data_IF_700627382362
#
_entry.id   IF_700627382362
#
_cell.length_a   1.000
_cell.length_b   1.000
_cell.length_c   1.000
_cell.angle_alpha   90.00
_cell.angle_beta   90.00
_cell.angle_gamma   90.00
#
_symmetry.space_group_name_H-M   'P 1'
#
loop_
_entity.id
_entity.type
_entity.pdbx_description
1 polymer ?
#
# COMPACT_ATOMS: atom_id res chain seq x y z
N UNK A 1 -8.26 -20.46 16.27
CA UNK A 1 -8.88 -19.83 15.55
C UNK A 1 -7.47 -19.18 14.56
N UNK A 2 -6.90 -19.80 13.81
CA UNK A 2 -5.91 -19.25 13.64
C UNK A 2 -5.56 -19.26 12.19
N UNK A 3 -5.27 -18.00 11.54
CA UNK A 3 -4.49 -18.03 10.09
C UNK A 3 -5.39 -18.10 8.39
N UNK A 4 -5.30 -17.28 7.80
CA UNK A 4 -4.03 -16.57 7.70
C UNK A 4 -4.48 -15.70 5.88
N UNK A 5 -3.28 -14.34 6.33
CA UNK A 5 -3.43 -13.51 5.24
C UNK A 5 -3.20 -14.08 3.59
N UNK A 6 -4.08 -14.15 2.52
CA UNK A 6 -3.78 -14.27 1.19
C UNK A 6 -3.25 -12.74 0.10
N UNK A 7 -2.42 -12.62 0.36
CA UNK A 7 -1.95 -11.27 -0.54
C UNK A 7 -2.24 -11.64 -1.91
N UNK A 8 -3.18 -11.17 -2.25
CA UNK A 8 -2.99 -11.05 -4.25
C UNK A 8 -1.78 -10.57 -5.15
N UNK A 9 -1.28 -11.37 -5.09
CA UNK A 9 -0.49 -11.37 -6.35
C UNK A 9 -0.85 -10.79 -7.50
N UNK A 10 -0.30 -9.55 -8.19
CA UNK A 10 -0.57 -9.02 -9.22
C UNK A 10 0.08 -9.83 -10.12
N UNK A 11 -0.39 -10.93 -10.71
CA UNK A 11 0.12 -11.67 -12.00
C UNK A 11 0.24 -11.08 -12.94
N UNK A 12 1.19 -10.43 -13.34
CA UNK A 12 1.94 -9.91 -14.88
C UNK A 12 1.43 -11.36 -15.88
N UNK A 13 0.76 -10.40 -16.43
CA UNK A 13 0.19 -12.29 -17.60
C UNK A 13 1.69 -12.51 -18.69
N UNK A 14 2.42 -13.42 -18.42
CA UNK A 14 3.43 -14.06 -18.97
C UNK A 14 3.01 -14.05 -20.33
N UNK A 15 3.74 -13.15 -21.14
CA UNK A 15 3.61 -13.35 -22.74
C UNK A 15 4.09 -14.33 -22.88
N UNK A 16 2.72 -15.28 -23.30
CA UNK A 16 2.93 -16.46 -24.51
C UNK A 16 2.47 -15.73 -25.68
N UNK A 17 3.55 -15.25 -26.43
CA UNK A 17 3.91 -16.00 -27.69
C UNK A 17 5.21 -15.42 -28.61
N UNK A 18 6.27 -15.52 -27.87
CA UNK A 18 7.54 -15.64 -28.86
C UNK A 18 8.02 -16.90 -29.53
N UNK A 19 7.07 -17.60 -29.81
CA UNK A 19 7.64 -18.78 -30.86
C UNK A 19 7.59 -18.59 -32.23
N UNK A 20 9.11 -18.41 -32.51
CA UNK A 20 9.41 -19.21 -33.82
C UNK A 20 8.88 -17.84 -34.88
N UNK A 21 9.67 -17.36 -34.83
CA UNK A 21 10.92 -17.90 -36.80
C UNK A 21 12.60 -17.15 -36.83
N UNK A 22 13.21 -17.91 -36.30
CA UNK A 22 14.54 -17.85 -36.66
C UNK A 22 14.36 -18.02 -38.27
N UNK A 23 13.79 -17.55 -39.37
CA UNK A 23 14.49 -17.22 -40.82
C UNK A 23 15.63 -18.02 -41.05
N UNK A 24 16.28 -18.87 -41.07
CA UNK A 24 17.51 -19.07 -41.45
C UNK A 24 17.49 -18.61 -42.94
N UNK A 25 18.44 -17.77 -43.13
CA UNK A 25 19.40 -17.07 -44.70
C UNK A 25 18.96 -18.06 -45.05
N UNK A 26 18.36 -18.32 -45.99
CA UNK A 26 18.38 -19.04 -47.49
C UNK A 26 19.77 -18.92 -47.67
N UNK A 27 20.14 -20.07 -47.86
CA UNK A 27 21.91 -19.82 -48.61
C UNK A 27 21.46 -19.24 -50.19
N UNK A 28 21.94 -18.24 -50.34
CA UNK A 28 22.01 -17.91 -51.53
C UNK A 28 22.25 -18.77 -52.93
N UNK A 29 21.39 -19.12 -53.32
CA UNK A 29 21.70 -20.33 -54.69
C UNK A 29 23.22 -19.30 -55.17
N UNK A 30 24.09 -20.32 -55.78
CA UNK A 30 25.10 -19.51 -56.31
C UNK A 30 25.39 -19.93 -57.37
N UNK A 31 23.86 -20.13 -58.12
CA UNK A 31 23.95 -19.86 -59.63
C UNK A 31 22.33 -19.57 -60.00
N UNK A 32 22.57 -18.48 -60.24
CA UNK A 32 20.82 -18.47 -61.01
C UNK A 32 20.72 -19.25 -62.30
N UNK A 33 19.06 -19.93 -62.23
CA UNK A 33 18.76 -20.33 -63.61
C UNK A 33 19.05 -19.65 -64.99
N UNK A 34 19.05 -18.52 -64.92
CA UNK A 34 19.83 -17.97 -65.85
C UNK A 34 21.01 -17.87 -66.08
N UNK A 35 22.02 -17.87 -65.74
CA UNK A 35 23.49 -18.27 -65.78
C UNK A 35 23.64 -19.82 -66.29
N UNK A 36 23.17 -20.52 -65.78
CA UNK A 36 23.37 -22.08 -66.18
C UNK A 36 22.54 -22.37 -67.55
N UNK A 37 21.59 -21.61 -68.04
CA UNK A 37 20.98 -21.10 -69.43
C UNK A 37 21.87 -20.85 -69.94
N UNK A 38 22.54 -19.36 -69.86
CA UNK A 38 23.77 -18.80 -70.51
C UNK A 38 24.75 -19.68 -70.91
N UNK A 39 25.07 -20.86 -69.79
CA UNK A 39 26.26 -21.43 -69.91
C UNK A 39 26.02 -21.98 -70.69
N UNK A 40 25.27 -22.99 -70.77
CA UNK A 40 24.57 -23.68 -71.49
C UNK A 40 24.76 -23.62 -72.98
N UNK A 41 24.28 -22.74 -73.37
CA UNK A 41 23.99 -21.44 -74.17
C UNK A 41 25.56 -21.22 -75.20
N UNK A 42 26.38 -20.70 -74.27
CA UNK A 42 27.70 -20.44 -74.70
C UNK A 42 28.40 -22.13 -74.99
N UNK A 43 28.39 -22.95 -74.27
CA UNK A 43 28.84 -23.82 -74.44
C UNK A 43 28.49 -24.70 -76.02
N UNK A 44 27.06 -24.91 -75.91
CA UNK A 44 26.22 -24.98 -77.01
C UNK A 44 27.15 -24.20 -78.61
N UNK A 45 26.90 -23.60 -78.58
CA UNK A 45 27.68 -22.67 -79.55
C UNK A 45 28.74 -22.78 -79.66
N UNK A 46 29.72 -23.06 -78.78
CA UNK A 46 31.06 -23.18 -79.04
C UNK A 46 31.72 -24.67 -79.25
N UNK A 47 30.29 -25.38 -78.58
CA UNK A 47 30.64 -27.12 -79.37
C UNK A 47 30.31 -27.14 -80.49
N UNK A 48 29.26 -26.34 -81.29
CA UNK A 48 28.38 -26.62 -82.44
C UNK A 48 29.87 -25.79 -83.16
N UNK A 49 29.87 -24.72 -83.39
CA UNK A 49 31.36 -23.78 -84.19
C UNK A 49 32.53 -24.96 -84.31
N UNK A 50 32.94 -25.45 -83.13
CA UNK A 50 33.65 -26.29 -83.05
C UNK A 50 33.54 -27.63 -84.30
N UNK A 51 32.70 -28.52 -84.28
CA UNK A 51 31.83 -29.19 -84.89
C UNK A 51 32.07 -29.05 -85.97
N UNK A 52 30.86 -27.58 -86.54
CA UNK A 52 31.56 -26.61 -87.92
C UNK A 52 32.39 -26.42 -89.08
N UNK A 53 33.59 -25.93 -87.53
CA UNK A 53 34.57 -26.34 -88.78
C UNK A 53 35.30 -27.69 -88.77
N UNK A 54 35.51 -28.68 -88.18
CA UNK A 54 35.93 -29.94 -88.73
C UNK A 54 35.36 -30.55 -89.82
N UNK A 55 33.71 -30.38 -90.00
CA UNK A 55 33.08 -30.59 -91.04
C UNK A 55 32.95 -29.81 -92.77
N UNK A 56 33.11 -28.68 -92.06
CA UNK A 56 32.70 -27.57 -93.61
C UNK A 56 34.01 -26.01 -93.14
N UNK A 57 35.34 -26.66 -93.90
CA UNK A 57 36.52 -25.57 -93.66
C UNK A 57 36.04 -24.82 -94.49
N UNK A 58 35.24 -23.42 -94.23
CA UNK A 58 34.94 -22.42 -95.26
C UNK A 58 35.25 -20.83 -94.28
N UNK A 59 36.28 -20.21 -94.97
CA UNK A 59 36.79 -18.86 -94.15
C UNK A 59 36.08 -17.75 -93.39
N UNK A 60 34.47 -18.15 -93.62
CA UNK A 60 33.22 -16.91 -93.02
C UNK A 60 33.08 -18.22 -91.85
N UNK A 61 33.02 -19.39 -91.48
CA UNK A 61 33.03 -19.86 -90.23
C UNK A 61 34.09 -20.10 -89.24
N UNK A 62 35.23 -19.64 -89.60
CA UNK A 62 36.57 -19.42 -88.57
C UNK A 62 36.22 -18.07 -87.43
N UNK A 63 35.52 -16.47 -88.94
CA UNK A 63 35.53 -15.46 -88.30
C UNK A 63 33.88 -14.94 -87.45
N UNK A 64 33.39 -16.47 -87.66
CA UNK A 64 32.02 -16.35 -87.37
C UNK A 64 32.34 -16.87 -85.92
N UNK A 65 32.82 -18.51 -85.71
CA UNK A 65 32.95 -19.03 -84.04
C UNK A 65 35.00 -18.18 -83.60
N UNK A 66 34.90 -17.41 -84.16
CA UNK A 66 36.21 -16.36 -83.30
C UNK A 66 35.10 -15.60 -82.43
N UNK A 67 34.40 -14.78 -83.39
CA UNK A 67 33.38 -13.85 -82.55
C UNK A 67 32.58 -14.14 -81.67
N UNK A 68 31.88 -15.31 -81.61
CA UNK A 68 31.06 -15.97 -80.55
C UNK A 68 32.01 -16.27 -79.71
N UNK A 69 33.07 -16.76 -79.44
CA UNK A 69 34.08 -17.52 -78.67
C UNK A 69 34.54 -16.30 -77.39
N UNK A 70 34.49 -15.06 -77.97
CA UNK A 70 34.71 -14.08 -77.15
C UNK A 70 32.85 -13.14 -76.81
N UNK A 71 32.33 -12.60 -77.40
CA UNK A 71 31.21 -12.69 -76.85
C UNK A 71 30.60 -13.78 -75.69
N UNK A 72 30.71 -14.74 -75.80
CA UNK A 72 29.79 -15.74 -75.02
C UNK A 72 30.50 -15.60 -73.48
N UNK A 73 31.86 -15.68 -73.21
CA UNK A 73 32.40 -15.07 -71.85
C UNK A 73 31.95 -13.64 -71.43
N UNK A 74 31.88 -12.73 -71.68
CA UNK A 74 31.90 -11.15 -71.98
C UNK A 74 30.68 -11.36 -71.46
N UNK A 75 29.43 -11.77 -72.11
CA UNK A 75 28.38 -11.80 -71.15
C UNK A 75 27.89 -12.98 -70.08
N UNK A 76 28.58 -13.46 -69.90
CA UNK A 76 28.25 -14.34 -68.74
C UNK A 76 29.41 -13.60 -67.91
N UNK A 77 30.32 -13.06 -68.11
CA UNK A 77 30.82 -11.96 -66.55
C UNK A 77 30.23 -10.69 -66.59
N UNK A 78 29.37 -10.32 -67.32
CA UNK A 78 28.42 -9.36 -67.26
C UNK A 78 27.01 -9.59 -66.61
N UNK A 79 26.97 -10.75 -66.94
CA UNK A 79 25.24 -11.44 -66.20
C UNK A 79 25.87 -11.74 -64.59
N UNK A 80 26.81 -12.43 -64.40
CA UNK A 80 27.47 -12.34 -63.07
C UNK A 80 27.36 -11.63 -62.09
N UNK A 81 27.86 -10.06 -62.94
CA UNK A 81 27.98 -8.74 -62.04
C UNK A 81 26.71 -8.13 -61.60
N UNK A 82 25.83 -8.74 -62.35
CA UNK A 82 24.19 -8.31 -62.89
C UNK A 82 23.55 -8.85 -61.35
N UNK A 83 23.70 -10.35 -61.36
CA UNK A 83 23.16 -11.20 -60.07
C UNK A 83 23.99 -10.76 -59.01
N UNK A 84 25.00 -10.43 -58.90
CA UNK A 84 25.53 -9.88 -57.66
C UNK A 84 25.46 -8.39 -57.14
N UNK A 85 25.26 -7.43 -58.48
CA UNK A 85 24.45 -6.38 -57.60
C UNK A 85 22.94 -6.29 -57.48
N UNK A 86 22.38 -7.13 -57.63
CA UNK A 86 20.84 -7.84 -57.87
C UNK A 86 20.52 -8.46 -56.31
N UNK A 87 21.65 -9.61 -55.85
CA UNK A 87 21.63 -9.83 -54.94
C UNK A 87 21.99 -8.65 -53.99
N UNK A 88 22.90 -7.61 -54.10
CA UNK A 88 23.06 -6.53 -53.05
C UNK A 88 22.08 -5.73 -52.42
N UNK A 89 21.36 -5.50 -53.84
CA UNK A 89 20.39 -4.59 -53.42
C UNK A 89 19.17 -5.34 -52.66
N UNK A 90 19.22 -6.54 -53.05
CA UNK A 90 18.11 -8.08 -51.75
C UNK A 90 18.46 -8.01 -50.47
N UNK A 91 20.10 -7.76 -50.02
CA UNK A 91 20.42 -7.69 -48.55
C UNK A 91 20.57 -6.18 -48.22
N UNK A 92 20.36 -5.22 -49.08
CA UNK A 92 20.59 -3.63 -48.47
C UNK A 92 18.85 -3.86 -47.78
N UNK A 93 18.03 -3.86 -48.82
CA UNK A 93 16.54 -3.95 -48.81
C UNK A 93 16.09 -4.72 -47.04
N UNK A 94 16.60 -5.82 -47.24
CA UNK A 94 16.73 -7.04 -45.45
C UNK A 94 17.84 -5.98 -44.72
N UNK A 95 18.55 -5.75 -44.56
CA UNK A 95 19.23 -5.15 -44.01
C UNK A 95 18.51 -3.38 -43.25
N UNK A 96 17.62 -3.09 -44.57
CA UNK A 96 17.04 -1.46 -43.88
C UNK A 96 15.42 -2.13 -43.11
N UNK A 97 14.45 -2.82 -43.44
CA UNK A 97 13.74 -3.50 -43.10
C UNK A 97 14.32 -3.90 -41.52
N UNK A 98 15.09 -4.54 -41.25
CA UNK A 98 15.59 -4.63 -39.66
C UNK A 98 15.90 -3.28 -38.86
N UNK A 99 16.85 -2.49 -39.68
CA UNK A 99 16.85 -1.22 -39.02
C UNK A 99 15.53 -0.79 -38.57
N UNK A 100 14.88 -0.81 -39.83
CA UNK A 100 13.51 -0.31 -39.52
C UNK A 100 12.64 -0.61 -38.22
N UNK A 101 12.84 -2.24 -38.28
CA UNK A 101 12.29 -2.84 -37.11
C UNK A 101 13.02 -2.57 -35.86
N UNK A 102 14.10 -2.77 -35.43
CA UNK A 102 14.73 -2.24 -34.83
C UNK A 102 14.63 -1.25 -33.74
N UNK A 103 14.83 0.09 -35.22
CA UNK A 103 13.96 1.11 -34.77
C UNK A 103 12.69 1.40 -34.35
N UNK A 104 11.60 0.85 -34.53
CA UNK A 104 10.34 0.90 -34.09
C UNK A 104 10.40 0.06 -32.13
N UNK A 105 11.31 -0.68 -32.56
CA UNK A 105 11.12 -1.66 -30.93
C UNK A 105 11.97 -0.75 -30.35
N UNK A 106 12.95 0.06 -30.64
CA UNK A 106 13.36 1.51 -29.18
C UNK A 106 12.59 1.88 -29.39
N UNK A 107 11.65 2.75 -30.59
CA UNK A 107 10.49 3.86 -30.03
C UNK A 107 9.95 3.37 -28.77
N UNK A 108 9.13 2.25 -29.27
CA UNK A 108 8.09 1.39 -27.96
C UNK A 108 8.71 1.38 -26.97
N UNK A 109 10.11 0.80 -26.84
CA UNK A 109 11.29 0.87 -25.48
C UNK A 109 10.85 1.76 -24.44
N UNK A 110 11.11 3.25 -25.48
CA UNK A 110 11.56 4.14 -24.61
C UNK A 110 9.97 5.05 -24.87
N UNK A 111 8.84 4.16 -24.82
CA UNK A 111 8.16 4.73 -24.44
C UNK A 111 7.66 3.94 -22.73
N UNK A 112 7.78 2.57 -23.07
CA UNK A 112 7.36 1.83 -21.93
C UNK A 112 8.37 2.19 -20.86
N UNK A 113 9.71 2.93 -20.92
CA UNK A 113 10.45 3.49 -20.00
C UNK A 113 10.10 4.85 -19.59
N UNK A 114 9.45 5.62 -20.53
CA UNK A 114 8.40 6.51 -19.95
C UNK A 114 7.22 6.51 -18.87
N UNK A 115 6.43 4.90 -19.20
CA UNK A 115 5.21 4.89 -18.39
C UNK A 115 6.06 4.34 -16.86
N UNK A 116 7.37 3.63 -16.84
CA UNK A 116 7.61 3.44 -15.51
C UNK A 116 8.22 4.55 -14.84
N UNK A 117 8.92 5.45 -15.68
CA UNK A 117 8.82 6.71 -14.40
C UNK A 117 8.19 7.24 -14.35
N UNK A 118 6.79 7.84 -15.19
CA UNK A 118 5.49 7.60 -14.48
C UNK A 118 4.83 7.18 -13.12
N UNK A 119 4.91 5.80 -13.71
CA UNK A 119 4.67 4.75 -12.23
C UNK A 119 5.76 5.32 -10.87
N UNK A 120 7.22 5.46 -11.51
CA UNK A 120 8.10 5.97 -10.34
C UNK A 120 7.36 7.13 -9.65
N UNK A 121 7.24 8.09 -10.38
CA UNK A 121 6.65 9.40 -9.51
C UNK A 121 5.25 9.26 -9.05
N UNK A 122 4.81 8.20 -9.42
CA UNK A 122 3.60 8.29 -8.64
C UNK A 122 3.85 7.06 -7.51
N UNK A 123 4.68 6.43 -7.24
CA UNK A 123 4.96 5.79 -6.07
C UNK A 123 5.32 6.98 -5.25
N UNK A 124 6.56 7.81 -5.37
CA UNK A 124 6.99 8.78 -4.69
C UNK A 124 5.94 9.87 -4.03
N UNK A 125 4.97 10.18 -4.80
CA UNK A 125 3.85 10.54 -4.52
C UNK A 125 2.98 9.86 -3.10
N UNK A 126 2.81 8.65 -3.53
CA UNK A 126 2.55 7.77 -2.67
C UNK A 126 3.25 7.91 -1.04
N UNK A 127 4.27 7.67 -1.21
CA UNK A 127 5.53 7.44 -0.11
C UNK A 127 5.14 8.80 0.61
N UNK A 128 5.13 9.87 0.18
CA UNK A 128 5.01 11.05 0.53
C UNK A 128 3.22 10.89 1.68
N UNK A 129 2.44 10.95 0.68
CA UNK A 129 1.35 11.09 1.38
C UNK A 129 1.23 9.75 2.42
N UNK A 130 1.68 8.78 2.46
CA UNK A 130 1.61 8.08 3.91
C UNK A 130 3.30 8.23 4.79
N UNK A 131 3.61 9.18 4.37
CA UNK A 131 4.65 10.13 5.36
C UNK A 131 4.41 11.25 6.23
N UNK A 132 3.07 11.76 5.59
CA UNK A 132 1.94 12.38 6.26
C UNK A 132 1.12 11.87 7.09
N UNK A 133 0.42 10.84 6.28
CA UNK A 133 0.03 10.00 7.28
C UNK A 133 0.15 9.65 8.58
N UNK A 134 1.34 8.92 8.52
CA UNK A 134 2.15 8.30 9.51
C UNK A 134 2.36 9.28 10.58
N UNK A 135 2.64 10.59 10.68
CA UNK A 135 3.15 11.53 10.94
C UNK A 135 1.64 12.36 11.31
N UNK A 136 0.72 12.52 10.61
CA UNK A 136 -0.44 13.18 11.42
C UNK A 136 -0.89 11.77 12.47
N UNK A 137 -0.78 10.72 11.92
CA UNK A 137 -1.47 9.53 12.88
C UNK A 137 -0.50 9.51 14.39
N UNK A 138 0.55 9.44 14.30
CA UNK A 138 1.23 9.55 15.55
C UNK A 138 1.22 10.96 16.54
N UNK A 139 0.98 11.81 15.94
CA UNK A 139 0.70 13.27 16.46
C UNK A 139 -0.55 12.76 16.87
N UNK A 140 -1.29 12.34 16.44
CA UNK A 140 -3.33 12.20 16.93
C UNK A 140 -3.20 10.81 18.30
N UNK A 141 -1.91 9.95 17.99
CA UNK A 141 -1.96 9.24 19.35
C UNK A 141 -1.40 10.19 20.77
N UNK A 142 -0.57 10.88 20.61
CA UNK A 142 0.04 11.92 21.62
C UNK A 142 -0.88 13.01 22.03
N UNK A 143 -2.04 13.30 21.02
CA UNK A 143 -2.87 14.12 21.63
C UNK A 143 -4.08 13.03 22.09
N UNK A 144 -4.57 12.43 21.43
CA UNK A 144 -5.52 11.42 22.62
C UNK A 144 -5.15 11.31 23.77
N UNK A 145 -3.74 10.70 24.00
CA UNK A 145 -3.41 10.43 25.27
C UNK A 145 -3.23 11.77 26.22
N UNK A 146 -2.76 13.02 25.45
CA UNK A 146 -3.10 14.11 26.34
C UNK A 146 -4.45 14.55 26.59
N UNK A 147 -5.64 14.29 25.63
CA UNK A 147 -6.97 14.48 26.14
C UNK A 147 -7.39 13.39 27.09
N UNK A 148 -7.18 12.48 26.97
CA UNK A 148 -7.56 10.68 28.19
C UNK A 148 -7.17 10.93 29.28
N UNK A 149 -5.48 11.99 29.70
CA UNK A 149 -5.39 12.53 30.81
C UNK A 149 -5.92 14.03 31.05
N UNK A 150 -5.95 14.89 30.32
CA UNK A 150 -7.09 15.94 30.62
C UNK A 150 -8.35 15.47 30.98
N UNK A 151 -9.22 14.64 30.52
CA UNK A 151 -10.19 13.95 31.07
C UNK A 151 -10.43 13.28 32.28
N UNK A 152 -9.62 12.80 32.54
CA UNK A 152 -8.89 12.05 33.78
C UNK A 152 -9.10 12.90 34.97
N UNK A 153 -8.09 14.51 34.84
CA UNK A 153 -8.27 15.30 35.56
C UNK A 153 -8.98 16.13 35.94
N UNK A 154 -9.93 16.46 35.07
CA UNK A 154 -11.85 17.25 34.85
C UNK A 154 -12.61 15.51 35.46
N UNK A 155 -12.24 14.36 35.67
CA UNK A 155 -13.14 14.07 36.61
C UNK A 155 -12.96 13.62 38.04
N UNK A 156 -11.14 13.61 38.24
CA UNK A 156 -10.87 14.07 39.81
C UNK A 156 -11.31 15.06 40.15
N UNK A 157 -11.49 16.83 39.81
CA UNK A 157 -12.04 17.76 39.78
C UNK A 157 -13.42 17.67 40.14
N UNK A 158 -14.61 16.92 39.14
CA UNK A 158 -15.43 16.56 39.27
C UNK A 158 -16.05 16.07 40.75
N UNK A 159 -15.23 14.81 40.58
CA UNK A 159 -15.60 13.91 41.87
C UNK A 159 -15.30 14.87 43.11
N UNK A 160 -14.23 15.67 43.42
CA UNK A 160 -13.92 16.56 44.08
C UNK A 160 -14.99 17.63 44.40
N UNK A 161 -15.57 18.36 43.79
CA UNK A 161 -16.52 19.29 43.93
C UNK A 161 -18.01 18.34 44.30
N UNK A 162 -18.15 17.18 43.81
CA UNK A 162 -19.45 16.25 44.18
C UNK A 162 -19.45 15.94 45.50
N UNK A 163 -18.11 15.55 46.17
CA UNK A 163 -18.03 15.11 47.58
C UNK A 163 -17.58 16.58 48.45
N UNK A 164 -17.54 17.38 47.65
CA UNK A 164 -17.48 18.90 48.64
C UNK A 164 -18.94 19.48 48.76
N UNK A 165 -20.01 19.43 47.90
CA UNK A 165 -21.51 19.58 47.84
C UNK A 165 -22.22 18.60 48.62
N UNK A 166 -21.53 17.38 48.73
CA UNK A 166 -21.96 16.42 49.55
C UNK A 166 -21.90 16.40 50.91
N UNK A 167 -20.73 16.68 51.32
CA UNK A 167 -20.19 17.40 52.36
C UNK A 167 -21.03 18.44 53.22
N UNK A 168 -20.73 19.74 52.68
CA UNK A 168 -21.93 20.27 52.60
C UNK A 168 -23.35 20.74 52.84
N UNK A 169 -23.72 19.71 52.19
CA UNK A 169 -25.08 19.42 52.52
C UNK A 169 -25.37 18.24 53.56
N UNK A 170 -24.35 17.59 54.14
CA UNK A 170 -24.35 16.56 55.39
C UNK A 170 -24.29 17.63 56.69
N UNK A 171 -23.03 18.54 56.08
CA UNK A 171 -22.92 19.09 57.52
C UNK A 171 -24.82 20.54 57.62
N UNK A 172 -25.19 20.59 56.57
CA UNK A 172 -26.30 21.79 56.76
C UNK A 172 -27.37 20.89 57.62
N UNK A 173 -27.28 19.74 57.03
CA UNK A 173 -28.82 19.06 57.84
C UNK A 173 -28.11 18.48 59.44
N UNK A 174 -26.62 18.41 59.21
CA UNK A 174 -26.14 18.04 61.26
C UNK A 174 -26.73 19.77 62.11
N UNK A 175 -25.99 20.92 61.58
CA UNK A 175 -26.22 22.19 62.07
C UNK A 175 -28.11 22.71 62.30
N UNK A 176 -28.76 21.81 61.42
CA UNK A 176 -30.34 21.66 61.54
C UNK A 176 -30.90 21.44 62.15
N UNK A 177 -29.82 20.12 62.86
CA UNK A 177 -30.63 19.28 63.45
C UNK A 177 -30.90 19.57 64.95
N UNK A 178 -29.96 20.11 65.38
CA UNK A 178 -29.42 20.74 66.75
C UNK A 178 -30.24 21.60 66.79
N UNK A 179 -31.58 21.97 67.98
CA UNK A 179 -32.39 22.40 67.73
C UNK A 179 -32.20 23.55 68.70
N UNK A 180 -31.60 23.20 70.17
CA UNK A 180 -31.63 23.97 71.27
C UNK A 180 -29.89 23.82 71.49
N UNK A 181 -29.00 24.27 70.45
CA UNK A 181 -27.46 24.58 70.55
C UNK A 181 -26.79 23.99 71.54
N UNK A 182 -27.02 22.95 72.15
CA UNK A 182 -26.39 22.17 72.65
C UNK A 182 -25.10 21.20 72.24
N UNK A 183 -25.01 21.12 71.11
CA UNK A 183 -23.92 20.77 70.68
C UNK A 183 -23.92 19.08 70.59
N UNK A 184 -25.19 18.44 71.17
CA UNK A 184 -25.47 16.93 71.65
C UNK A 184 -26.88 16.56 70.61
N UNK A 185 -26.49 15.52 70.20
CA UNK A 185 -27.91 14.80 69.01
C UNK A 185 -27.79 13.99 70.02
N UNK A 186 -29.78 13.80 70.60
CA UNK A 186 -30.28 12.64 71.39
C UNK A 186 -30.40 11.71 70.36
N UNK A 187 -30.85 10.97 71.41
CA UNK A 187 -30.74 9.10 70.70
C UNK A 187 -32.37 9.14 70.05
N UNK A 188 -33.64 10.01 70.03
CA UNK A 188 -34.54 10.44 69.23
C UNK A 188 -34.63 11.30 68.32
N UNK A 189 -33.68 11.69 68.23
CA UNK A 189 -33.12 12.95 67.01
C UNK A 189 -32.17 12.07 65.92
N UNK A 190 -31.50 11.24 66.25
CA UNK A 190 -30.66 10.38 65.36
C UNK A 190 -31.42 9.60 64.28
N UNK A 191 -32.41 9.21 64.71
CA UNK A 191 -33.26 8.73 63.83
C UNK A 191 -34.23 9.52 62.46
N UNK A 192 -33.92 10.62 63.23
CA UNK A 192 -34.95 11.89 62.08
C UNK A 192 -33.19 12.50 61.63
N UNK A 193 -32.29 12.27 61.99
CA UNK A 193 -31.28 12.81 61.51
C UNK A 193 -30.92 12.05 60.09
N UNK A 194 -30.95 10.43 60.44
CA UNK A 194 -30.49 8.99 59.67
C UNK A 194 -31.77 9.52 58.16
N UNK A 195 -32.78 9.94 58.72
CA UNK A 195 -33.94 10.08 57.62
C UNK A 195 -34.24 11.47 56.77
N UNK A 196 -33.06 12.56 57.27
CA UNK A 196 -32.58 13.51 56.32
C UNK A 196 -31.30 13.40 55.53
N UNK A 197 -30.57 12.70 56.17
CA UNK A 197 -29.67 12.23 55.32
C UNK A 197 -29.45 11.34 54.31
N UNK A 198 -30.28 10.51 54.48
CA UNK A 198 -31.18 9.49 53.22
C UNK A 198 -31.58 10.32 52.10
N UNK A 199 -32.09 11.54 52.27
CA UNK A 199 -32.93 12.31 51.41
C UNK A 199 -32.01 13.23 50.92
N UNK A 200 -30.42 12.90 51.15
CA UNK A 200 -29.64 14.23 50.22
C UNK A 200 -29.18 12.82 49.08
N UNK A 201 -29.26 13.36 48.25
CA UNK A 201 -28.69 13.01 46.30
C UNK A 201 -27.51 11.92 46.56
N UNK A 202 -27.69 11.28 46.38
CA UNK A 202 -25.56 10.41 46.33
C UNK A 202 -24.84 10.17 47.54
N UNK A 203 -25.89 10.00 48.49
CA UNK A 203 -25.47 9.00 49.88
C UNK A 203 -25.99 8.00 50.53
N UNK A 204 -25.00 7.05 50.47
CA UNK A 204 -26.08 5.98 51.27
C UNK A 204 -25.57 5.83 52.45
N UNK A 205 -25.93 5.58 53.50
CA UNK A 205 -25.69 5.42 55.18
C UNK A 205 -26.10 4.18 55.62
N UNK A 206 -24.97 3.76 56.19
CA UNK A 206 -24.89 2.10 57.35
C UNK A 206 -25.36 3.09 58.38
N UNK A 207 -27.20 3.15 58.49
CA UNK A 207 -27.90 3.21 59.77
C UNK A 207 -27.35 2.97 60.75
N UNK A 208 -26.69 1.08 61.35
CA UNK A 208 -26.51 0.75 62.37
C UNK A 208 -25.35 1.57 62.61
N UNK A 209 -24.09 1.08 62.18
CA UNK A 209 -22.65 1.59 62.39
C UNK A 209 -22.78 3.07 62.54
N UNK A 210 -23.70 3.69 61.88
CA UNK A 210 -24.00 5.38 62.48
C UNK A 210 -24.79 5.72 63.48
N UNK A 211 -25.26 4.52 63.57
CA UNK A 211 -26.22 4.82 65.31
C UNK A 211 -25.03 4.79 66.29
N UNK A 212 -24.56 3.12 65.95
CA UNK A 212 -23.38 2.87 67.00
C UNK A 212 -22.27 4.31 67.52
N UNK A 213 -21.91 4.40 66.42
CA UNK A 213 -20.84 5.64 66.41
C UNK A 213 -20.99 6.60 67.21
N UNK A 214 -22.16 7.10 67.09
CA UNK A 214 -23.12 8.34 67.44
C UNK A 214 -23.23 8.11 69.16
N UNK A 215 -23.73 6.79 69.22
CA UNK A 215 -23.88 6.78 71.05
C UNK A 215 -22.68 6.14 71.72
N UNK A 216 -21.63 5.61 71.14
CA UNK A 216 -20.66 5.52 71.46
C UNK A 216 -19.44 6.63 71.79
N UNK A 217 -19.78 7.66 70.89
CA UNK A 217 -19.18 8.74 71.36
C UNK A 217 -20.10 9.83 72.24
N UNK A 218 -21.00 9.78 72.78
CA UNK A 218 -21.86 10.30 73.92
C UNK A 218 -22.52 11.43 72.81
N UNK A 219 -22.71 10.83 71.28
CA UNK A 219 -24.00 12.05 70.94
C UNK A 219 -23.01 13.55 70.63
N UNK A 220 -22.13 13.73 70.69
CA UNK A 220 -21.44 15.11 70.54
C UNK A 220 -21.19 15.35 68.72
N UNK A 221 -21.64 16.92 68.76
CA UNK A 221 -21.81 16.64 67.50
C UNK A 221 -20.00 17.58 67.00
N UNK A 222 -19.43 17.48 67.21
CA UNK A 222 -17.98 17.18 67.32
C UNK A 222 -17.08 16.16 66.42
N UNK A 223 -17.79 15.19 67.46
CA UNK A 223 -17.71 13.68 66.38
C UNK A 223 -18.06 13.50 65.44
N UNK A 224 -19.35 13.55 65.23
CA UNK A 224 -20.46 13.77 63.67
C UNK A 224 -19.60 14.84 62.74
N UNK A 225 -19.07 15.49 63.41
CA UNK A 225 -18.35 16.41 62.07
C UNK A 225 -17.35 15.58 61.81
N UNK A 226 -16.68 15.26 62.50
CA UNK A 226 -15.24 14.19 62.55
C UNK A 226 -15.60 13.17 61.14
N UNK A 227 -16.62 12.66 61.60
CA UNK A 227 -16.93 11.28 61.23
C UNK A 227 -17.68 12.05 59.70
N UNK A 228 -17.84 13.15 59.47
CA UNK A 228 -18.55 13.30 58.26
C UNK A 228 -17.32 13.87 57.73
N UNK A 229 -16.17 14.60 58.30
CA UNK A 229 -14.81 14.85 57.45
C UNK A 229 -13.92 13.60 57.13
N UNK A 230 -14.20 12.51 57.70
CA UNK A 230 -13.59 11.11 57.44
C UNK A 230 -14.65 10.20 55.62
N UNK A 231 -15.07 11.27 55.27
CA UNK A 231 -15.88 11.36 53.66
C UNK A 231 -14.68 11.97 52.78
N UNK A 232 -14.12 12.84 53.34
CA UNK A 232 -13.10 13.79 52.27
C UNK A 232 -11.94 12.80 52.40
N UNK A 233 -11.09 12.04 53.39
CA UNK A 233 -9.95 11.71 53.53
C UNK A 233 -10.08 10.69 51.92
N UNK A 234 -9.04 11.30 51.19
CA UNK A 234 -9.31 9.78 50.10
C UNK A 234 -8.45 9.00 50.67
N UNK A 235 -8.89 7.62 50.40
CA UNK A 235 -8.23 6.26 50.58
C UNK A 235 -8.97 5.70 52.13
N UNK A 236 -10.24 5.71 52.14
CA UNK A 236 -10.69 4.19 52.99
C UNK A 236 -11.87 3.44 51.98
N UNK A 237 -11.41 3.19 51.07
CA UNK A 237 -12.11 1.47 50.17
C UNK A 237 -12.32 0.37 51.24
N UNK A 238 -13.42 0.21 51.19
CA UNK A 238 -13.35 -0.96 52.35
C UNK A 238 -15.14 -0.74 52.71
N UNK A 239 -15.20 -2.28 53.90
CA UNK A 239 -16.39 -2.69 54.26
C UNK A 239 -16.63 -1.50 55.83
N UNK A 240 -15.66 -0.30 55.90
CA UNK A 240 -15.40 0.13 56.98
C UNK A 240 -16.16 1.74 56.58
N UNK A 241 -16.63 1.71 55.60
CA UNK A 241 -16.87 2.99 54.83
C UNK A 241 -18.20 3.50 55.76
N UNK A 242 -18.95 4.49 56.52
CA UNK A 242 -19.86 4.79 56.54
C UNK A 242 -21.01 5.18 56.11
N UNK A 243 -20.67 6.07 54.29
CA UNK A 243 -20.69 6.49 53.84
C UNK A 243 -20.41 6.25 52.15
N UNK A 244 -21.28 5.83 51.60
CA UNK A 244 -20.94 5.52 50.25
C UNK A 244 -21.66 6.15 49.44
N UNK A 245 -20.82 6.65 48.63
CA UNK A 245 -21.32 8.30 47.21
C UNK A 245 -21.41 7.35 46.06
N UNK A 246 -22.88 7.49 45.26
CA UNK A 246 -22.94 6.93 44.23
C UNK A 246 -22.61 8.27 43.07
N UNK A 247 -22.41 7.23 42.36
CA UNK A 247 -21.76 7.81 40.96
C UNK A 247 -22.95 7.45 40.60
N UNK A 248 -23.73 8.37 39.88
CA UNK A 248 -24.55 8.02 38.74
C UNK A 248 -24.11 7.76 37.70
N UNK A 249 -22.83 7.99 37.50
CA UNK A 249 -21.53 7.77 35.98
C UNK A 249 -20.95 6.32 35.63
N UNK A 250 -21.76 5.23 36.63
CA UNK A 250 -21.03 3.48 36.17
C UNK A 250 -22.07 3.16 35.23
N UNK A 251 -22.40 3.84 33.84
CA UNK A 251 -22.31 2.97 32.96
C UNK A 251 -21.53 1.80 32.39
N UNK A 252 -21.59 0.51 32.53
CA UNK A 252 -20.69 -0.75 32.39
C UNK A 252 -20.48 -0.04 30.84
N UNK A 253 -19.25 -0.15 30.46
CA UNK A 253 -18.78 -0.31 29.70
C UNK A 253 -18.66 -1.79 28.85
#
# INVERSE_FOLDING_TARGET
>A
MENENAIEEGGVPANESTKEQKKKLKKIANHTPMEIISGAFAGLSVGTSVTAMILAPSTPVFVAGALSSVIGPYAYYQQTKLTDILALKETHEAVKREVDRLSQENVRLNETVGELSDTIDRLEDVEQALDVITQTQGQSVDAFAEQVKENRDILGQMQKNLRANVLQNLLQVVIRSDRDDNMQIEFDEIDDLITRIKKINGVEVREDKFRDMITTSGGSLSTVMDIIKNLMAEDKGGDEALFIIKDEGSVAL
#
